data_IF_287549040319
#
_entry.id   IF_287549040319
#
_cell.length_a   1.000
_cell.length_b   1.000
_cell.length_c   1.000
_cell.angle_alpha   90.00
_cell.angle_beta   90.00
_cell.angle_gamma   90.00
#
_symmetry.space_group_name_H-M   'P 1'
#
loop_
_entity.id
_entity.type
_entity.pdbx_description
1 polymer ?
#
# COMPACT_ATOMS: atom_id res chain seq x y z
N UNK A 1 0.13 -85.96 4.28
CA UNK A 1 1.42 -85.33 2.94
C UNK A 1 0.75 -84.49 2.20
N UNK A 2 -0.33 -84.18 2.07
CA UNK A 2 -0.95 -83.17 0.79
C UNK A 2 -0.61 -81.63 1.73
N UNK A 3 -0.96 -81.60 2.59
CA UNK A 3 -0.85 -79.59 3.63
C UNK A 3 0.94 -78.92 3.09
N UNK A 4 1.63 -79.93 3.43
CA UNK A 4 2.91 -79.02 3.13
C UNK A 4 3.41 -78.65 1.72
N UNK A 5 2.35 -79.37 1.15
CA UNK A 5 3.41 -78.65 -0.40
C UNK A 5 1.80 -77.83 -0.92
N UNK A 6 1.17 -76.94 0.27
CA UNK A 6 0.07 -75.85 -0.52
C UNK A 6 0.59 -74.78 0.25
N UNK A 7 1.48 -74.99 1.65
CA UNK A 7 2.36 -73.79 1.89
C UNK A 7 3.73 -73.46 1.04
N UNK A 8 4.41 -74.67 0.75
CA UNK A 8 5.42 -74.50 -0.70
C UNK A 8 5.20 -73.69 -1.53
N UNK A 9 3.91 -73.77 -2.16
CA UNK A 9 3.82 -72.77 -3.37
C UNK A 9 3.46 -71.28 -2.71
N UNK A 10 2.68 -71.23 -1.96
CA UNK A 10 2.63 -70.05 -1.21
C UNK A 10 3.62 -69.25 -0.93
N UNK A 11 4.62 -70.10 -0.05
CA UNK A 11 5.93 -69.16 0.24
C UNK A 11 6.64 -68.99 -1.18
N UNK A 12 6.54 -69.76 -2.14
CA UNK A 12 7.63 -69.38 -3.49
C UNK A 12 6.65 -68.17 -4.46
N UNK A 13 5.65 -68.41 -4.50
CA UNK A 13 4.29 -66.91 -5.51
C UNK A 13 5.26 -66.07 -3.85
N UNK A 14 5.16 -66.12 -2.42
CA UNK A 14 5.72 -64.93 -2.06
C UNK A 14 7.18 -64.24 -1.86
N UNK A 15 7.75 -65.43 -2.24
CA UNK A 15 9.10 -64.64 -2.75
C UNK A 15 8.95 -63.99 -4.07
N UNK A 16 8.77 -64.87 -5.04
CA UNK A 16 8.58 -63.87 -6.73
C UNK A 16 7.71 -62.56 -6.49
N UNK A 17 6.64 -62.75 -5.38
CA UNK A 17 6.47 -61.06 -4.80
C UNK A 17 7.12 -60.13 -4.49
N UNK A 18 7.61 -60.21 -3.77
CA UNK A 18 8.76 -59.59 -3.17
C UNK A 18 10.33 -58.85 -3.52
N UNK A 19 10.80 -60.21 -4.48
CA UNK A 19 11.31 -59.75 -6.07
C UNK A 19 10.91 -58.69 -6.96
N UNK A 20 9.64 -59.16 -7.47
CA UNK A 20 8.92 -58.05 -8.25
C UNK A 20 8.98 -56.70 -7.55
N UNK A 21 8.54 -56.55 -6.07
CA UNK A 21 8.18 -55.29 -5.55
C UNK A 21 9.82 -55.03 -5.21
N UNK A 22 10.69 -55.48 -5.17
CA UNK A 22 11.90 -55.00 -4.52
C UNK A 22 12.65 -54.08 -6.03
N UNK A 23 12.33 -55.34 -6.95
CA UNK A 23 12.96 -54.86 -8.57
C UNK A 23 12.25 -53.92 -9.20
N UNK A 24 11.06 -53.54 -8.52
CA UNK A 24 10.10 -52.05 -9.14
C UNK A 24 10.58 -50.79 -8.68
N UNK A 25 11.83 -50.58 -7.11
CA UNK A 25 12.50 -49.77 -6.88
C UNK A 25 11.40 -48.29 -5.98
N UNK A 26 10.28 -49.39 -5.12
CA UNK A 26 9.08 -48.00 -4.75
C UNK A 26 10.00 -47.06 -4.03
N UNK A 27 10.97 -46.82 -3.45
CA UNK A 27 11.42 -45.70 -2.17
C UNK A 27 12.65 -44.71 -3.48
N UNK A 28 12.76 -45.09 -4.99
CA UNK A 28 13.59 -44.65 -5.99
C UNK A 28 12.13 -43.08 -6.49
N UNK A 29 10.55 -44.29 -6.19
CA UNK A 29 9.71 -43.21 -7.12
C UNK A 29 8.80 -42.63 -5.94
N UNK A 30 8.81 -42.78 -4.81
CA UNK A 30 8.86 -41.85 -3.39
C UNK A 30 9.56 -40.84 -3.87
N UNK A 31 10.71 -41.05 -3.97
CA UNK A 31 11.90 -39.98 -3.85
C UNK A 31 12.06 -39.28 -4.94
N UNK A 32 11.44 -39.53 -5.89
CA UNK A 32 11.48 -38.70 -7.59
C UNK A 32 10.45 -37.52 -7.29
N UNK A 33 8.89 -38.36 -7.02
CA UNK A 33 8.15 -37.81 -6.11
C UNK A 33 7.92 -36.56 -5.19
N UNK A 34 8.92 -36.94 -4.24
CA UNK A 34 9.21 -35.93 -3.05
C UNK A 34 10.03 -34.44 -3.66
N UNK A 35 11.15 -34.98 -4.64
CA UNK A 35 12.03 -33.96 -5.19
C UNK A 35 11.36 -33.69 -6.31
N UNK A 36 10.00 -33.87 -6.96
CA UNK A 36 9.21 -33.19 -7.97
C UNK A 36 8.24 -32.30 -7.14
N UNK A 37 7.79 -32.46 -6.22
CA UNK A 37 6.82 -32.03 -5.50
C UNK A 37 7.61 -30.36 -4.58
N UNK A 38 8.95 -30.64 -4.20
CA UNK A 38 9.81 -29.89 -3.86
C UNK A 38 9.70 -28.66 -4.76
N UNK A 39 10.85 -29.28 -5.52
CA UNK A 39 11.10 -28.20 -6.65
C UNK A 39 9.61 -27.90 -7.25
N UNK A 40 8.84 -27.74 -7.44
CA UNK A 40 7.18 -27.29 -7.85
C UNK A 40 7.08 -26.30 -6.51
N UNK A 41 6.78 -26.70 -5.19
CA UNK A 41 6.51 -25.96 -4.16
C UNK A 41 7.69 -24.77 -4.36
N UNK A 42 8.81 -25.08 -4.22
CA UNK A 42 9.80 -23.80 -4.51
C UNK A 42 10.05 -22.79 -5.71
N UNK A 43 9.53 -23.64 -6.86
CA UNK A 43 9.56 -22.51 -7.90
C UNK A 43 7.54 -21.71 -7.46
N UNK A 44 6.91 -22.19 -7.58
CA UNK A 44 5.43 -21.51 -6.89
C UNK A 44 6.03 -20.62 -5.73
N UNK A 45 6.85 -20.89 -4.47
CA UNK A 45 7.16 -19.70 -3.71
C UNK A 45 8.00 -18.48 -4.71
N UNK A 46 8.99 -18.78 -4.90
CA UNK A 46 9.90 -18.12 -6.15
C UNK A 46 8.85 -16.85 -6.73
N UNK A 47 7.88 -17.42 -7.53
CA UNK A 47 7.07 -16.63 -8.65
C UNK A 47 5.97 -15.89 -7.44
N UNK A 48 5.65 -16.07 -6.75
CA UNK A 48 4.73 -15.69 -5.58
C UNK A 48 5.44 -14.88 -4.98
N UNK A 49 6.58 -14.52 -4.69
CA UNK A 49 7.75 -13.52 -3.88
C UNK A 49 7.70 -12.72 -5.36
N UNK A 50 8.31 -12.58 -6.32
CA UNK A 50 8.57 -12.09 -7.41
C UNK A 50 7.78 -11.33 -7.68
N UNK A 51 6.13 -11.98 -7.72
CA UNK A 51 4.80 -11.15 -7.54
C UNK A 51 4.78 -9.71 -6.47
N UNK A 52 5.11 -10.42 -5.42
CA UNK A 52 5.03 -9.76 -4.18
C UNK A 52 5.63 -8.13 -4.29
N UNK A 53 6.93 -8.55 -4.41
CA UNK A 53 7.94 -7.27 -4.78
C UNK A 53 7.83 -6.24 -6.32
N UNK A 54 6.81 -6.64 -7.49
CA UNK A 54 6.63 -5.93 -8.37
C UNK A 54 5.31 -5.36 -7.60
N UNK A 55 4.42 -5.86 -7.13
CA UNK A 55 3.04 -5.17 -6.48
C UNK A 55 3.55 -4.19 -5.27
N UNK A 56 4.57 -4.63 -4.63
CA UNK A 56 4.91 -3.43 -3.54
C UNK A 56 5.84 -2.43 -4.37
N UNK A 57 6.21 -2.82 -5.57
CA UNK A 57 7.39 -1.23 -6.76
C UNK A 57 5.77 -0.44 -7.22
N UNK A 58 5.02 -1.19 -7.72
CA UNK A 58 3.96 -0.22 -7.99
C UNK A 58 3.14 0.32 -7.49
N UNK A 59 3.22 -0.19 -6.00
CA UNK A 59 2.36 0.17 -4.92
C UNK A 59 3.07 1.76 -4.52
N UNK A 60 4.49 1.51 -4.27
CA UNK A 60 5.40 2.59 -3.94
C UNK A 60 5.42 3.64 -5.03
N UNK A 61 5.42 3.52 -6.37
CA UNK A 61 5.01 4.06 -7.24
C UNK A 61 4.34 5.21 -7.37
N UNK A 62 2.68 4.40 -6.90
CA UNK A 62 1.80 5.27 -6.83
C UNK A 62 1.36 5.96 -5.76
N UNK A 63 2.09 5.82 -4.77
CA UNK A 63 1.82 6.81 -3.92
C UNK A 63 2.92 7.57 -3.69
N UNK A 64 3.65 7.70 -4.48
CA UNK A 64 4.94 8.34 -4.86
C UNK A 64 4.32 9.80 -5.91
N UNK A 65 3.34 9.19 -7.15
CA UNK A 65 2.62 9.80 -7.54
C UNK A 65 1.20 10.32 -7.28
N UNK A 66 0.78 10.06 -6.20
CA UNK A 66 -0.32 10.76 -5.21
C UNK A 66 0.66 11.70 -4.45
N UNK A 67 0.81 11.69 -3.76
CA UNK A 67 2.02 12.96 -2.87
C UNK A 67 2.40 14.11 -4.14
N UNK A 68 2.74 13.35 -4.76
CA UNK A 68 2.83 14.97 -6.12
C UNK A 68 2.10 15.75 -6.11
N UNK A 69 0.69 14.64 -6.93
CA UNK A 69 -0.69 15.39 -7.49
C UNK A 69 -1.37 16.17 -6.10
N UNK A 70 -1.05 15.57 -4.71
CA UNK A 70 -1.70 16.67 -3.52
C UNK A 70 -0.93 17.61 -3.54
N UNK A 71 0.68 17.61 -3.27
CA UNK A 71 1.23 18.79 -2.92
C UNK A 71 0.86 19.77 -4.48
N UNK A 72 0.40 19.25 -5.71
CA UNK A 72 0.12 20.35 -6.39
C UNK A 72 -1.49 20.82 -6.23
N UNK A 73 -2.04 20.10 -5.88
CA UNK A 73 -3.48 20.46 -5.21
C UNK A 73 -3.46 21.67 -4.13
N UNK A 74 -2.61 20.90 -3.44
CA UNK A 74 -2.34 22.12 -1.97
C UNK A 74 -1.72 23.47 -2.30
N UNK A 75 -0.60 23.36 -3.61
CA UNK A 75 -0.89 24.90 -3.63
C UNK A 75 -1.43 25.66 -4.65
N UNK A 76 -2.19 24.86 -5.53
CA UNK A 76 -3.15 25.62 -6.28
C UNK A 76 -4.60 26.20 -5.88
N UNK A 77 -5.04 24.88 -4.57
CA UNK A 77 -6.25 25.78 -3.34
C UNK A 77 -5.52 26.98 -3.04
N UNK A 78 -4.11 26.91 -2.37
CA UNK A 78 -3.94 28.34 -1.42
C UNK A 78 -3.63 29.27 -2.52
N UNK A 79 -3.24 28.93 -4.22
CA UNK A 79 -3.00 30.06 -4.82
C UNK A 79 -4.72 30.75 -5.01
N UNK A 80 -5.59 29.88 -5.43
CA UNK A 80 -7.09 30.21 -5.52
C UNK A 80 -7.80 30.96 -4.66
N UNK A 81 -7.23 30.59 -3.17
CA UNK A 81 -7.53 31.51 -2.12
C UNK A 81 -6.89 32.95 -1.95
N UNK A 82 -5.58 33.13 -2.46
CA UNK A 82 -4.76 34.21 -2.66
C UNK A 82 -5.44 35.03 -3.77
N UNK A 83 -5.81 34.25 -4.99
CA UNK A 83 -6.73 35.20 -5.71
C UNK A 83 -8.05 35.70 -5.61
N UNK A 84 -8.63 35.16 -4.94
CA UNK A 84 -9.96 35.52 -4.08
C UNK A 84 -9.62 36.44 -3.34
N UNK A 85 -9.19 36.03 -2.06
CA UNK A 85 -8.71 37.18 -1.04
C UNK A 85 -7.97 38.01 -0.83
N UNK A 86 -6.96 38.22 -2.05
CA UNK A 86 -5.42 38.72 -2.21
C UNK A 86 -4.96 39.20 -0.45
N UNK A 87 -5.50 38.06 0.50
CA UNK A 87 -4.55 38.00 1.66
C UNK A 87 -3.45 36.89 1.50
N UNK A 88 -2.16 37.94 1.99
CA UNK A 88 -0.88 36.87 2.04
C UNK A 88 -0.86 36.52 3.79
N UNK A 89 -0.86 35.37 4.87
CA UNK A 89 -1.07 35.66 5.66
C UNK A 89 0.90 34.83 6.29
N UNK A 90 1.12 35.38 7.34
CA UNK A 90 2.25 34.82 8.10
C UNK A 90 1.92 33.80 9.20
N UNK A 91 2.95 32.75 8.93
CA UNK A 91 2.82 31.28 9.48
C UNK A 91 3.15 30.94 10.76
N UNK A 92 4.51 31.79 11.17
CA UNK A 92 5.12 32.20 12.15
C UNK A 92 4.48 32.65 13.69
N UNK A 93 3.15 32.60 13.87
CA UNK A 93 2.64 33.05 14.68
C UNK A 93 1.67 32.09 15.30
N UNK A 94 1.58 32.72 16.65
CA UNK A 94 0.52 31.78 18.21
C UNK A 94 -0.56 31.41 17.24
N UNK A 95 -0.89 30.16 17.44
CA UNK A 95 -2.24 29.35 17.45
C UNK A 95 -3.54 30.15 17.27
N UNK A 96 -3.40 31.13 18.28
CA UNK A 96 -5.02 32.37 17.97
C UNK A 96 -5.02 33.79 17.44
N UNK A 97 -3.67 33.55 16.72
CA UNK A 97 -3.49 34.77 16.11
C UNK A 97 -3.55 34.66 14.29
N UNK A 98 -4.12 34.98 14.11
CA UNK A 98 -4.30 35.67 12.54
C UNK A 98 -3.45 36.64 12.02
N UNK A 99 -2.20 36.41 11.39
CA UNK A 99 -1.74 37.78 10.89
C UNK A 99 -1.20 37.69 9.42
N UNK A 100 -1.26 38.73 8.50
CA UNK A 100 -0.82 38.57 7.63
C UNK A 100 -1.24 40.41 6.58
N UNK A 101 -1.64 40.22 5.63
CA UNK A 101 -1.37 41.46 4.60
C UNK A 101 -2.01 41.29 3.36
N UNK A 102 -3.01 42.08 3.37
CA UNK A 102 -4.00 42.04 1.90
C UNK A 102 -3.92 43.40 1.43
N UNK A 103 -3.67 42.83 -0.07
CA UNK A 103 -3.19 42.87 -1.64
C UNK A 103 -4.25 43.50 -2.49
N UNK A 104 -5.41 44.29 -1.57
CA UNK A 104 -6.40 44.94 -2.64
C UNK A 104 -6.06 46.36 -3.78
N UNK A 105 -6.95 46.75 -4.28
CA UNK A 105 -6.92 47.17 -5.03
C UNK A 105 -6.02 48.94 -4.73
N UNK A 106 -6.05 49.19 -3.30
CA UNK A 106 -5.61 49.93 -2.52
C UNK A 106 -4.51 49.80 -1.94
N UNK A 107 -3.92 51.01 -0.75
CA UNK A 107 -2.06 50.00 -0.21
C UNK A 107 -2.74 49.10 0.75
N UNK A 108 -1.60 48.24 0.71
CA UNK A 108 -2.05 47.06 1.27
C UNK A 108 -1.73 47.53 2.73
N UNK A 109 -2.73 46.68 3.23
CA UNK A 109 -3.28 46.37 4.80
C UNK A 109 -2.99 45.29 5.85
N UNK A 110 -2.32 45.85 6.84
CA UNK A 110 -1.84 44.67 7.86
C UNK A 110 -3.43 43.85 8.21
N UNK A 111 -3.21 42.30 8.54
CA UNK A 111 -4.15 41.87 9.36
C UNK A 111 -3.20 41.49 10.56
N UNK A 112 -3.71 41.78 11.86
CA UNK A 112 -3.35 40.86 13.01
C UNK A 112 -4.92 40.73 14.08
N UNK A 113 -4.98 39.87 14.15
CA UNK A 113 -6.35 39.34 14.80
C UNK A 113 -6.32 37.69 15.41
N UNK A 114 -6.73 38.40 17.14
CA UNK A 114 -6.39 37.57 18.30
C UNK A 114 -8.21 36.84 18.06
N UNK A 115 -7.64 35.82 17.69
CA UNK A 115 -9.00 34.69 17.45
C UNK A 115 -9.75 34.23 18.86
N UNK A 116 -8.72 34.50 19.92
CA UNK A 116 -9.38 33.76 21.33
C UNK A 116 -10.47 33.79 21.87
N UNK A 117 -11.01 35.51 21.68
CA UNK A 117 -12.33 35.75 22.12
C UNK A 117 -13.23 36.09 20.77
N UNK A 118 -12.80 35.55 19.20
CA UNK A 118 -14.17 35.70 18.41
C UNK A 118 -14.67 34.05 17.74
N UNK A 119 -15.80 34.07 17.69
CA UNK A 119 -16.42 33.06 16.80
C UNK A 119 -15.95 32.86 15.65
N UNK A 120 -15.93 31.63 15.08
CA UNK A 120 -15.63 31.31 13.34
C UNK A 120 -16.19 32.57 12.35
N UNK A 121 -17.18 32.74 12.62
CA UNK A 121 -18.05 33.33 11.77
C UNK A 121 -17.94 34.57 11.64
N UNK A 122 -17.83 35.86 13.33
CA UNK A 122 -17.12 36.82 13.34
C UNK A 122 -15.78 36.76 12.82
N UNK A 123 -14.75 35.91 12.79
CA UNK A 123 -13.73 36.12 12.11
C UNK A 123 -13.61 36.18 10.44
N UNK A 124 -14.48 35.25 10.23
CA UNK A 124 -14.96 35.17 8.63
C UNK A 124 -15.47 36.57 8.12
N UNK A 125 -16.45 36.90 8.45
CA UNK A 125 -16.79 37.91 8.22
C UNK A 125 -16.31 39.26 8.40
N UNK A 126 -15.45 39.63 9.24
CA UNK A 126 -14.32 40.45 9.68
C UNK A 126 -13.29 40.55 8.04
N UNK A 127 -12.56 38.99 7.30
CA UNK A 127 -11.99 38.48 6.82
C UNK A 127 -12.56 38.98 5.03
N UNK A 128 -13.76 38.53 5.20
CA UNK A 128 -14.28 38.81 3.56
C UNK A 128 -14.99 40.26 3.68
N UNK A 129 -14.94 40.99 4.63
CA UNK A 129 -14.85 42.73 4.49
C UNK A 129 -13.58 43.35 3.35
N UNK A 130 -12.73 42.55 3.28
CA UNK A 130 -11.58 42.91 2.82
C UNK A 130 -11.76 42.78 1.54
N UNK A 131 -12.53 41.93 1.16
CA UNK A 131 -13.03 41.39 -0.12
C UNK A 131 -13.62 42.44 -0.87
N UNK A 132 -13.16 43.05 -1.97
CA UNK A 132 -14.29 44.15 -2.85
C UNK A 132 -15.00 43.35 -3.64
N UNK A 133 -16.50 43.47 -3.39
CA UNK A 133 -17.66 43.36 -3.99
C UNK A 133 -17.93 44.00 -5.60
N UNK A 134 -17.24 45.00 -5.77
CA UNK A 134 -17.60 45.64 -6.77
C UNK A 134 -17.17 44.84 -7.84
N UNK A 135 -17.78 45.12 -8.94
CA UNK A 135 -17.81 44.21 -10.56
C UNK A 135 -17.08 44.89 -11.96
#
# INVERSE_FOLDING_TARGET
MAQSHKFQDLEETGDVLVSFINSSQPERLIQVKEGHQALFDKHLEEAAGQRLMDMEEEKNQREEELQILEDQLRKYVAQVYYLITKIKWEYDTPPNVLKGVHYGPDLATPINMDTSSLSPCEVSDQLWSFVSTEW
#
